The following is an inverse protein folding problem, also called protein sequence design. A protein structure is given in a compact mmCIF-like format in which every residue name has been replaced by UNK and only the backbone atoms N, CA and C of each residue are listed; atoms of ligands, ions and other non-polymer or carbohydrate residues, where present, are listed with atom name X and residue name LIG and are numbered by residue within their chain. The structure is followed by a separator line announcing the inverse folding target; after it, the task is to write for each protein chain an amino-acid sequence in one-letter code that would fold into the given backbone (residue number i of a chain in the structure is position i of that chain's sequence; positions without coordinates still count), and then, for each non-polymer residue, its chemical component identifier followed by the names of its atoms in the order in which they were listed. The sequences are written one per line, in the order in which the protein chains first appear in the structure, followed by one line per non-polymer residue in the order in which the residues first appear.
data_IF_378001830242
#
_entry.id   IF_378001830242
#
_cell.length_a   1.000
_cell.length_b   1.000
_cell.length_c   1.000
_cell.angle_alpha   90.00
_cell.angle_beta   90.00
_cell.angle_gamma   90.00
#
_symmetry.space_group_name_H-M   'P 1'
#
loop_
_entity.id
_entity.type
_entity.pdbx_description
1 polymer ?
#
# COMPACT_ATOMS: atom_id res chain seq x y z
N UNK A 1 -0.39 -6.75 5.72
CA UNK A 1 -1.20 -6.05 4.52
C UNK A 1 -1.61 -6.84 3.50
N UNK A 2 -2.75 -7.22 3.04
CA UNK A 2 -2.59 -7.74 1.73
C UNK A 2 -3.06 -7.06 0.42
N UNK A 3 -2.97 -8.08 -0.71
CA UNK A 3 -3.39 -7.21 -1.98
C UNK A 3 -3.79 -8.55 -2.40
N UNK A 4 -5.06 -8.11 -3.39
CA UNK A 4 -5.37 -9.18 -4.17
C UNK A 4 -5.45 -8.63 -5.45
N UNK A 5 -4.51 -9.12 -6.93
CA UNK A 5 -4.78 -7.92 -8.05
C UNK A 5 -5.04 -9.15 -9.10
N UNK A 6 -6.14 -8.51 -10.24
CA UNK A 6 -6.84 -9.01 -11.01
C UNK A 6 -6.80 -8.51 -12.06
N UNK A 7 -6.53 -8.99 -13.44
CA UNK A 7 -6.01 -8.41 -14.73
C UNK A 7 -7.73 -8.24 -15.43
N UNK A 8 -7.86 -7.08 -15.49
CA UNK A 8 -9.23 -6.76 -16.49
C UNK A 8 -9.23 -6.16 -17.77
N UNK A 9 -8.83 -6.84 -18.83
CA UNK A 9 -8.49 -6.54 -19.88
C UNK A 9 -7.09 -5.59 -20.29
N UNK A 10 -7.54 -4.64 -20.49
CA UNK A 10 -6.48 -3.69 -20.66
C UNK A 10 -5.31 -3.29 -19.01
N UNK A 11 -6.47 -3.00 -18.33
CA UNK A 11 -6.44 -2.64 -16.50
C UNK A 11 -5.86 -3.69 -15.67
N UNK A 12 -4.95 -3.03 -14.69
CA UNK A 12 -5.17 -4.14 -13.32
C UNK A 12 -5.70 -3.63 -12.14
N UNK A 13 -7.06 -4.09 -11.60
CA UNK A 13 -7.43 -4.11 -10.49
C UNK A 13 -6.46 -4.82 -9.50
N UNK A 14 -5.94 -3.35 -8.52
CA UNK A 14 -5.33 -4.25 -7.41
C UNK A 14 -6.43 -3.83 -5.83
N UNK A 15 -7.16 -4.63 -5.48
CA UNK A 15 -7.83 -4.84 -3.66
C UNK A 15 -6.51 -4.65 -3.13
N UNK A 16 -6.34 -3.17 -1.97
CA UNK A 16 -5.64 -3.32 -1.06
C UNK A 16 -6.41 -3.18 0.18
N UNK A 17 -6.10 -4.22 1.08
CA UNK A 17 -6.40 -3.97 2.73
C UNK A 17 -4.95 -3.93 3.68
N UNK A 18 -4.95 -2.47 4.24
CA UNK A 18 -3.56 -2.27 4.88
C UNK A 18 -4.70 -1.07 5.87
N UNK A 19 -3.93 -1.85 7.52
CA UNK A 19 -4.65 -1.56 8.81
C UNK A 19 -2.60 -1.24 8.99
N UNK A 20 -2.76 -0.06 10.01
CA UNK A 20 -1.09 -0.08 10.59
C UNK A 20 -2.05 0.58 12.37
N UNK A 21 -1.44 0.02 13.10
CA UNK A 21 -1.65 0.60 14.55
C UNK A 21 -0.15 1.28 15.01
N UNK A 22 -0.48 2.95 15.32
CA UNK A 22 0.92 3.28 16.27
C UNK A 22 0.31 3.60 17.47
N UNK A 23 1.16 3.54 18.64
CA UNK A 23 0.93 4.73 19.54
C UNK A 23 0.45 6.12 19.07
N UNK A 24 -0.07 7.10 19.96
CA UNK A 24 -0.12 7.97 19.67
C UNK A 24 0.52 9.12 20.85
N UNK A 25 1.04 8.92 21.60
CA UNK A 25 1.61 9.26 22.90
C UNK A 25 2.89 8.55 23.24
N UNK A 26 3.97 8.95 23.16
CA UNK A 26 4.71 8.10 23.64
C UNK A 26 5.24 8.97 25.04
N UNK A 27 5.23 8.09 26.01
CA UNK A 27 4.79 8.18 27.60
C UNK A 27 4.53 9.53 27.87
N UNK A 28 3.31 9.46 28.76
CA UNK A 28 2.42 10.26 29.50
C UNK A 28 2.28 9.25 30.55
N UNK A 29 2.96 9.53 31.91
CA UNK A 29 2.89 8.96 32.97
C UNK A 29 1.69 8.70 33.84
N UNK A 30 0.79 8.26 34.11
CA UNK A 30 -0.69 8.19 34.00
C UNK A 30 -1.54 8.32 33.61
N UNK A 31 -1.51 8.21 31.65
CA UNK A 31 -2.56 7.97 31.00
C UNK A 31 -2.24 6.87 30.61
N UNK A 32 -3.66 6.57 30.03
CA UNK A 32 -3.94 4.87 29.21
C UNK A 32 -3.17 5.48 27.34
N UNK A 33 -2.56 4.66 27.17
CA UNK A 33 -1.65 5.52 25.55
C UNK A 33 -2.75 5.06 24.22
N UNK A 34 -2.80 6.31 23.85
CA UNK A 34 -3.77 6.27 23.05
C UNK A 34 -3.15 5.49 21.87
N UNK A 35 -4.08 4.38 20.77
CA UNK A 35 -3.42 4.09 19.55
C UNK A 35 -4.17 5.09 18.55
N UNK A 36 -3.60 5.45 17.76
CA UNK A 36 -3.93 5.85 16.09
C UNK A 36 -3.95 4.75 14.90
N UNK A 37 -5.35 4.56 14.42
CA UNK A 37 -5.62 3.96 13.49
C UNK A 37 -4.76 4.18 12.06
N UNK A 38 -4.66 3.81 11.23
CA UNK A 38 -4.43 4.59 9.96
C UNK A 38 -4.76 3.18 8.72
N UNK A 39 -6.09 2.95 8.37
CA UNK A 39 -6.35 2.40 7.46
C UNK A 39 -6.35 2.33 5.77
N UNK A 40 -6.14 1.97 5.07
CA UNK A 40 -6.03 2.31 3.37
C UNK A 40 -7.07 0.79 2.94
N UNK A 41 -8.08 1.03 2.61
CA UNK A 41 -9.09 -0.18 1.69
C UNK A 41 -9.65 0.63 0.25
N UNK A 42 -9.49 -0.19 -1.06
CA UNK A 42 -10.17 -0.06 -1.50
C UNK A 42 -9.93 -0.36 -2.53
N UNK A 43 -10.00 -0.35 -4.14
CA UNK A 43 -10.19 -1.33 -5.25
C UNK A 43 -9.44 0.05 -6.07
N UNK A 44 -7.99 0.14 -6.85
CA UNK A 44 -7.54 0.76 -7.37
C UNK A 44 -7.40 0.43 -8.87
N UNK A 45 -7.67 0.87 -10.02
CA UNK A 45 -7.45 0.40 -11.38
C UNK A 45 -5.52 0.84 -11.83
N UNK A 46 -4.49 0.47 -12.47
CA UNK A 46 -3.63 0.84 -12.88
C UNK A 46 -3.82 0.63 -14.33
N UNK A 47 -2.58 0.98 -15.15
CA UNK A 47 -2.14 0.80 -16.28
C UNK A 47 -1.09 0.70 -16.35
N UNK A 48 -0.23 0.34 -16.74
CA UNK A 48 0.90 -0.37 -16.66
C UNK A 48 2.05 0.15 -16.95
N UNK A 49 3.00 0.70 -15.80
CA UNK A 49 3.98 1.43 -15.85
C UNK A 49 3.66 2.61 -15.48
N UNK A 50 2.39 3.40 -15.28
CA UNK A 50 1.75 4.52 -14.69
C UNK A 50 1.55 4.18 -13.19
N UNK A 51 2.27 4.71 -12.06
CA UNK A 51 2.04 5.08 -10.96
C UNK A 51 0.76 5.91 -9.97
N UNK A 52 0.06 5.03 -9.11
CA UNK A 52 -1.24 5.36 -8.77
C UNK A 52 -0.89 5.49 -7.09
N UNK A 53 -1.27 6.96 -6.73
CA UNK A 53 -1.35 7.15 -5.39
C UNK A 53 -2.30 6.02 -4.48
N UNK A 54 -2.25 5.19 -3.71
CA UNK A 54 -3.23 4.27 -3.12
C UNK A 54 -3.38 5.21 -1.90
N UNK A 55 -2.76 5.69 -1.24
CA UNK A 55 -2.96 5.58 0.25
C UNK A 55 -2.03 6.96 0.97
N UNK A 56 -2.69 7.95 1.49
CA UNK A 56 -1.56 8.66 2.95
C UNK A 56 -1.80 8.18 4.05
N UNK A 57 -0.95 7.23 4.15
CA UNK A 57 -0.18 6.72 5.46
C UNK A 57 -0.12 7.52 6.76
N UNK A 58 0.26 8.47 6.75
CA UNK A 58 0.55 9.58 7.59
C UNK A 58 0.18 10.81 7.38
N UNK A 59 -1.11 11.90 7.28
CA UNK A 59 -1.02 13.18 6.69
C UNK A 59 -0.12 14.12 7.00
N UNK A 60 0.66 13.91 8.89
CA UNK A 60 1.41 14.73 9.49
C UNK A 60 2.96 14.52 8.51
N UNK A 61 3.25 13.44 8.51
CA UNK A 61 4.76 13.16 8.20
C UNK A 61 5.12 13.07 6.35
N UNK A 62 3.95 12.98 5.98
CA UNK A 62 3.96 12.99 4.10
C UNK A 62 4.43 11.43 3.79
N UNK A 63 4.20 10.52 4.27
CA UNK A 63 4.14 8.83 4.05
C UNK A 63 2.78 8.81 3.11
N UNK A 64 3.56 8.25 2.27
CA UNK A 64 2.17 7.88 0.82
C UNK A 64 2.56 6.32 0.37
N UNK A 65 1.54 5.89 -0.01
CA UNK A 65 1.83 4.82 -0.53
C UNK A 65 1.33 4.72 -1.79
N UNK A 66 2.62 4.41 -2.90
CA UNK A 66 2.30 4.72 -4.46
C UNK A 66 2.65 3.12 -4.76
N UNK A 67 1.97 2.53 -5.69
CA UNK A 67 1.71 1.34 -6.39
C UNK A 67 2.38 1.64 -7.93
N UNK A 68 3.18 0.90 -8.58
CA UNK A 68 3.47 0.39 -9.99
C UNK A 68 3.38 -1.08 -10.12
N UNK A 69 2.63 -1.25 -11.76
CA UNK A 69 2.21 -2.27 -11.76
C UNK A 69 2.99 -2.66 -13.18
N UNK A 70 4.21 -3.47 -13.53
CA UNK A 70 5.17 -3.60 -14.68
C UNK A 70 4.85 -5.08 -15.18
N UNK A 71 5.34 -5.30 -16.35
CA UNK A 71 5.49 -6.23 -16.83
C UNK A 71 6.64 -7.23 -15.92
N UNK A 72 6.71 -8.71 -16.08
CA UNK A 72 7.95 -9.18 -15.49
C UNK A 72 9.04 -9.30 -16.40
N UNK A 73 9.95 -9.32 -15.58
CA UNK A 73 11.27 -8.92 -16.37
C UNK A 73 11.48 -10.67 -17.54
N UNK A 74 12.15 -10.24 -18.51
CA UNK A 74 11.88 -11.40 -19.69
C UNK A 74 13.01 -12.59 -18.73
N UNK A 75 12.54 -13.23 -18.79
CA UNK A 75 12.93 -14.74 -18.56
C UNK A 75 13.89 -14.69 -19.14
N UNK A 76 15.34 -14.64 -18.37
CA UNK A 76 17.05 -15.19 -18.58
C UNK A 76 17.06 -16.40 -18.56
N UNK A 77 17.10 -17.52 -19.23
CA UNK A 77 17.04 -18.94 -18.37
C UNK A 77 18.53 -19.00 -17.49
N UNK A 78 18.38 -19.71 -16.44
CA UNK A 78 19.74 -19.96 -15.64
C UNK A 78 20.55 -20.47 -16.51
N UNK A 79 22.10 -19.93 -16.96
CA UNK A 79 22.96 -20.46 -17.71
C UNK A 79 23.54 -21.81 -17.11
N UNK A 80 23.16 -22.71 -17.75
CA UNK A 80 23.93 -24.20 -17.63
C UNK A 80 25.30 -23.84 -17.29
#
# INVERSE_FOLDING_TARGET
MQFTTQRKSSDILMQLDYTTASLADKCKVGAQPSVRNVTAQGTYSFKLGEPVLVASLTATDGFYLIATVTEPAPWSEPND
#
